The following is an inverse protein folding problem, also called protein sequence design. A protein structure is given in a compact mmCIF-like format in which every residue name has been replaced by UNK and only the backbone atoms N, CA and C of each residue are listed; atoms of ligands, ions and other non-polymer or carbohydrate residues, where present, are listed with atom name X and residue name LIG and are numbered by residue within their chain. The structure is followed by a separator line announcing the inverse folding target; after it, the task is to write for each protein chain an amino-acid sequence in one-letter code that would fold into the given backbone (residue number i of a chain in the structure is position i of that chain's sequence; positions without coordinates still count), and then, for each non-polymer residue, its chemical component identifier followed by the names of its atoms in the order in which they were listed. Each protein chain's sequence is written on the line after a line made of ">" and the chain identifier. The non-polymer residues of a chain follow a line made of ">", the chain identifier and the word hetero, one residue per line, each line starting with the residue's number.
data_IF_993089355854
#
_entry.id   IF_993089355854
#
_cell.length_a   1.000
_cell.length_b   1.000
_cell.length_c   1.000
_cell.angle_alpha   90.00
_cell.angle_beta   90.00
_cell.angle_gamma   90.00
#
_symmetry.space_group_name_H-M   'P 1'
#
loop_
_entity.id
_entity.type
_entity.pdbx_description
1 polymer ?
#
# COMPACT_ATOMS: atom_id res chain seq x y z
N UNK A 1 -2.58 19.44 -3.42
CA UNK A 1 -3.27 18.54 -2.44
C UNK A 1 -2.95 17.30 -2.12
N UNK A 2 -2.20 17.11 -0.81
CA UNK A 2 -2.26 15.84 -0.24
C UNK A 2 -3.38 15.08 0.04
N UNK A 3 -3.88 14.09 -0.89
CA UNK A 3 -4.94 13.39 -0.32
C UNK A 3 -4.45 12.56 0.70
N UNK A 4 -4.87 12.65 2.16
CA UNK A 4 -4.90 12.14 2.97
C UNK A 4 -5.92 10.80 3.27
N UNK A 5 -5.57 10.04 3.18
CA UNK A 5 -5.53 8.83 2.54
C UNK A 5 -5.99 8.07 4.30
N UNK A 6 -7.20 7.78 4.30
CA UNK A 6 -7.70 7.09 5.84
C UNK A 6 -6.87 6.35 6.45
N UNK A 7 -6.19 6.34 7.65
CA UNK A 7 -5.51 5.56 8.47
C UNK A 7 -6.75 3.81 8.03
N UNK A 8 -7.34 3.62 8.08
CA UNK A 8 -8.46 2.46 7.70
C UNK A 8 -7.77 2.07 6.19
N UNK A 9 -8.12 2.69 5.54
CA UNK A 9 -7.63 2.41 4.11
C UNK A 9 -5.89 1.85 3.77
N UNK A 10 -5.38 2.55 4.64
CA UNK A 10 -3.74 1.55 5.13
C UNK A 10 -3.73 0.49 5.26
N UNK A 11 -4.72 0.58 6.62
CA UNK A 11 -4.40 -1.24 7.44
C UNK A 11 -5.13 -1.75 6.19
N UNK A 12 -6.36 -1.86 5.66
CA UNK A 12 -6.70 -2.76 4.53
C UNK A 12 -5.80 -3.29 3.36
N UNK A 13 -4.64 -2.30 3.29
CA UNK A 13 -4.37 -2.76 2.36
C UNK A 13 -2.93 -3.07 2.44
N UNK A 14 -2.52 -3.09 3.95
CA UNK A 14 -1.74 -3.95 4.94
C UNK A 14 -1.91 -5.53 4.98
N UNK A 15 -3.29 -5.37 5.22
CA UNK A 15 -3.98 -6.37 5.79
C UNK A 15 -4.23 -7.12 4.22
N UNK A 16 -4.48 -6.80 3.34
CA UNK A 16 -4.25 -7.20 1.96
C UNK A 16 -3.39 -7.54 1.44
N UNK A 17 -1.87 -6.95 1.50
CA UNK A 17 -0.38 -7.03 0.93
C UNK A 17 0.28 -7.57 1.55
N UNK A 18 -0.01 -8.54 3.24
CA UNK A 18 0.91 -9.09 3.47
C UNK A 18 0.59 -10.61 3.16
N UNK A 19 -0.99 -10.96 2.90
CA UNK A 19 -1.00 -12.77 2.44
C UNK A 19 -0.91 -12.42 1.06
N UNK A 20 -1.11 -11.16 0.37
CA UNK A 20 -0.61 -10.84 -1.50
C UNK A 20 0.33 -10.69 -1.66
N UNK A 21 1.64 -10.70 -0.56
CA UNK A 21 3.01 -10.39 -1.00
C UNK A 21 3.47 -11.04 -2.45
N UNK A 22 2.73 -11.84 -3.37
CA UNK A 22 3.13 -12.44 -4.32
C UNK A 22 2.38 -11.45 -5.46
N UNK A 23 1.55 -10.67 -5.19
CA UNK A 23 0.99 -9.77 -6.56
C UNK A 23 2.00 -8.82 -6.27
N UNK A 24 1.60 -8.62 -7.59
CA UNK A 24 2.63 -7.02 -7.90
C UNK A 24 2.10 -5.85 -7.64
N UNK A 25 3.10 -4.65 -6.99
CA UNK A 25 2.42 -4.14 -6.69
C UNK A 25 1.51 -2.62 -7.85
N UNK A 26 1.37 -3.50 -9.18
CA UNK A 26 0.68 -2.97 -9.97
C UNK A 26 -0.45 -3.28 -9.98
N UNK A 27 -0.69 -4.38 -9.67
CA UNK A 27 -1.65 -5.05 -9.16
C UNK A 27 -2.74 -4.27 -8.17
N UNK A 28 -2.20 -4.54 -6.84
CA UNK A 28 -2.65 -3.99 -5.60
C UNK A 28 -2.99 -2.76 -6.04
N UNK A 29 -2.10 -1.28 -6.92
CA UNK A 29 -2.27 -0.47 -7.19
C UNK A 29 -3.67 0.00 -7.74
N UNK A 30 -3.79 -0.92 -8.74
CA UNK A 30 -4.89 -1.28 -10.12
C UNK A 30 -6.32 -1.34 -8.97
N UNK A 31 -6.32 -2.51 -8.31
CA UNK A 31 -7.48 -3.04 -7.35
C UNK A 31 -7.65 -1.65 -6.02
N UNK A 32 -6.69 -1.26 -5.92
CA UNK A 32 -7.13 -0.40 -4.83
C UNK A 32 -7.55 0.95 -5.40
N UNK A 33 -7.52 1.03 -6.59
CA UNK A 33 -7.58 2.52 -7.59
C UNK A 33 -5.98 3.97 -7.00
N UNK A 34 -5.43 3.33 -6.47
CA UNK A 34 -4.45 4.10 -5.87
C UNK A 34 -2.93 3.92 -7.21
N UNK A 35 -2.20 4.97 -6.84
CA UNK A 35 -1.15 4.81 -7.54
C UNK A 35 -0.11 4.34 -7.53
N UNK A 36 0.62 3.36 -8.31
CA UNK A 36 1.59 2.19 -8.03
C UNK A 36 2.96 3.16 -7.13
N UNK A 37 3.60 4.22 -7.76
CA UNK A 37 4.31 5.22 -6.95
C UNK A 37 3.90 5.49 -5.29
N UNK A 38 2.84 5.55 -5.30
CA UNK A 38 2.10 5.96 -3.85
C UNK A 38 1.80 4.91 -3.10
N UNK A 39 1.90 3.77 -3.84
CA UNK A 39 1.98 2.62 -2.91
C UNK A 39 3.36 1.57 -3.16
N UNK A 40 3.83 2.00 -3.66
CA UNK A 40 5.55 1.70 -3.37
C UNK A 40 6.17 2.54 -2.49
N UNK A 41 5.68 3.52 -2.36
CA UNK A 41 6.45 4.53 -1.44
C UNK A 41 5.81 4.08 0.35
N UNK A 42 4.47 3.49 0.23
CA UNK A 42 3.66 2.98 1.43
C UNK A 42 4.42 1.82 1.89
N UNK A 43 5.19 0.72 0.94
CA UNK A 43 5.33 -0.46 1.15
C UNK A 43 6.88 -0.30 2.04
N UNK A 44 7.46 0.84 1.35
CA UNK A 44 8.69 0.84 1.50
C UNK A 44 9.03 1.70 2.81
N UNK A 45 7.93 2.72 3.17
CA UNK A 45 8.04 2.98 4.31
C UNK A 45 7.67 2.13 5.89
N UNK A 46 6.66 1.27 5.48
CA UNK A 46 6.11 0.19 6.24
C UNK A 46 7.32 -0.95 6.18
N UNK A 47 7.89 -1.24 5.54
CA UNK A 47 9.24 -1.86 5.89
C UNK A 47 10.45 -1.69 6.33
N UNK A 48 10.42 -0.34 5.89
CA UNK A 48 11.42 0.68 7.12
C UNK A 48 11.25 0.71 8.38
N UNK A 49 9.98 0.48 8.62
CA UNK A 49 9.01 1.45 10.27
C UNK A 49 9.14 -0.03 10.98
N UNK A 50 9.96 -2.03 10.87
CA UNK A 50 9.55 -2.41 11.39
C UNK A 50 11.40 -3.16 11.64
N UNK A 51 11.75 -2.11 12.71
CA UNK A 51 13.14 -1.95 13.57
C UNK A 51 12.62 -2.09 14.59
#
# INVERSE_FOLDING_TARGET
>A
MVRKFSVKFKQQLIEYALPHAHFSISELANHLGIDKSTLDKWIRQLALCTE
#
